data_IF_749331153998
#
_entry.id   IF_749331153998
#
_cell.length_a   1.000
_cell.length_b   1.000
_cell.length_c   1.000
_cell.angle_alpha   90.00
_cell.angle_beta   90.00
_cell.angle_gamma   90.00
#
_symmetry.space_group_name_H-M   'P 1'
#
loop_
_entity.id
_entity.type
_entity.pdbx_description
1 polymer ?
#
# COMPACT_ATOMS: atom_id res chain seq x y z
N UNK A 1 -33.15 -46.19 7.44
CA UNK A 1 -33.34 -45.33 8.81
C UNK A 1 -34.19 -45.54 9.59
N UNK A 2 -34.12 -45.21 10.60
CA UNK A 2 -35.15 -45.79 11.95
C UNK A 2 -36.11 -44.65 12.35
N UNK A 3 -37.02 -45.20 12.87
CA UNK A 3 -38.52 -44.12 13.11
C UNK A 3 -38.26 -43.69 14.96
N UNK A 4 -38.53 -43.30 15.09
CA UNK A 4 -38.71 -42.95 16.84
C UNK A 4 -39.70 -43.86 16.95
N UNK A 5 -40.78 -44.33 16.47
CA UNK A 5 -41.61 -45.84 16.76
C UNK A 5 -40.74 -46.87 16.60
N UNK A 6 -39.80 -47.07 16.20
CA UNK A 6 -39.17 -48.26 15.98
C UNK A 6 -38.14 -48.32 17.00
N UNK A 7 -37.36 -47.38 17.29
CA UNK A 7 -36.41 -47.07 18.26
C UNK A 7 -36.96 -47.00 19.54
N UNK A 8 -38.29 -46.84 20.07
CA UNK A 8 -39.34 -46.91 20.97
C UNK A 8 -39.46 -48.31 21.50
N UNK A 9 -39.63 -49.15 20.25
CA UNK A 9 -40.56 -50.64 20.58
C UNK A 9 -38.87 -51.35 20.55
N UNK A 10 -37.76 -50.67 20.44
CA UNK A 10 -36.34 -51.94 20.82
C UNK A 10 -36.20 -52.12 22.12
N UNK A 11 -36.43 -53.53 22.10
CA UNK A 11 -36.60 -54.43 23.96
C UNK A 11 -34.82 -55.01 23.96
N UNK A 12 -34.47 -55.02 26.04
CA UNK A 12 -33.30 -55.37 26.31
C UNK A 12 -33.27 -56.44 25.65
N UNK A 13 -31.91 -57.10 25.26
CA UNK A 13 -31.48 -58.37 25.02
C UNK A 13 -30.15 -58.72 26.19
N UNK A 14 -29.98 -59.84 26.52
CA UNK A 14 -28.92 -60.22 27.66
C UNK A 14 -27.61 -59.92 27.12
N UNK A 15 -27.42 -59.59 26.23
CA UNK A 15 -26.28 -58.68 25.87
C UNK A 15 -26.30 -57.15 24.94
N UNK A 16 -25.72 -56.04 24.93
CA UNK A 16 -25.68 -55.30 24.24
C UNK A 16 -25.83 -55.33 22.33
N UNK A 17 -26.62 -54.47 22.28
CA UNK A 17 -26.27 -55.15 20.45
C UNK A 17 -26.33 -53.71 20.09
N UNK A 18 -26.23 -53.55 19.04
CA UNK A 18 -26.20 -51.80 17.95
C UNK A 18 -27.11 -52.06 16.95
N UNK A 19 -27.92 -51.49 16.29
CA UNK A 19 -28.62 -51.15 15.16
C UNK A 19 -28.53 -50.44 14.23
N UNK A 20 -28.02 -50.07 13.22
CA UNK A 20 -27.61 -49.13 12.37
C UNK A 20 -28.87 -47.81 11.81
N UNK A 21 -28.50 -46.44 11.86
CA UNK A 21 -29.76 -45.95 11.40
C UNK A 21 -29.41 -45.11 10.19
N UNK A 22 -28.01 -45.45 9.61
CA UNK A 22 -27.53 -44.77 8.37
C UNK A 22 -26.03 -44.01 8.74
N UNK A 23 -25.55 -43.82 7.79
CA UNK A 23 -24.36 -42.71 7.53
C UNK A 23 -23.08 -42.77 8.71
N UNK A 24 -22.81 -44.24 9.30
CA UNK A 24 -22.64 -44.30 10.51
C UNK A 24 -22.95 -44.23 12.00
N UNK A 25 -24.12 -43.28 12.00
CA UNK A 25 -25.00 -43.68 13.24
C UNK A 25 -25.55 -44.47 13.35
N UNK A 26 -25.33 -45.16 14.57
CA UNK A 26 -26.55 -46.32 15.33
C UNK A 26 -26.74 -45.86 16.24
N UNK A 27 -27.99 -47.03 17.12
CA UNK A 27 -28.60 -46.72 18.54
C UNK A 27 -27.86 -48.01 19.10
N UNK A 28 -27.01 -47.91 20.33
CA UNK A 28 -26.61 -49.03 21.23
C UNK A 28 -28.06 -49.35 22.35
N UNK A 29 -28.34 -50.60 22.33
CA UNK A 29 -29.63 -51.26 23.12
C UNK A 29 -28.57 -51.75 24.42
N UNK A 30 -28.60 -51.29 25.50
CA UNK A 30 -28.38 -51.86 27.10
C UNK A 30 -28.97 -52.80 27.54
N UNK A 31 -28.88 -54.21 28.02
CA UNK A 31 -29.40 -55.37 28.63
C UNK A 31 -30.00 -54.18 29.64
N UNK A 32 -29.96 -53.03 30.05
CA UNK A 32 -30.81 -52.65 31.02
C UNK A 32 -31.91 -51.64 30.62
N UNK A 33 -31.76 -51.83 28.87
CA UNK A 33 -33.11 -50.97 28.35
C UNK A 33 -32.73 -49.85 27.95
N UNK A 34 -31.61 -49.13 28.09
CA UNK A 34 -31.00 -47.91 27.82
C UNK A 34 -30.67 -47.74 26.64
N UNK A 35 -30.70 -46.80 25.23
CA UNK A 35 -30.73 -46.78 23.86
C UNK A 35 -29.78 -45.23 23.81
N UNK A 36 -28.65 -45.74 23.64
CA UNK A 36 -27.91 -44.35 22.99
C UNK A 36 -27.45 -43.93 21.89
N UNK A 37 -27.39 -43.11 20.90
CA UNK A 37 -26.99 -42.67 19.89
C UNK A 37 -25.30 -42.94 19.43
N UNK A 38 -24.94 -43.22 18.86
CA UNK A 38 -23.60 -43.78 18.41
C UNK A 38 -23.44 -43.12 17.40
N UNK A 39 -22.08 -42.72 16.86
CA UNK A 39 -21.27 -42.22 15.81
C UNK A 39 -20.32 -42.31 15.42
N UNK A 40 -19.92 -43.77 14.47
CA UNK A 40 -19.00 -43.93 14.02
C UNK A 40 -18.01 -42.96 12.92
N UNK A 41 -16.94 -42.82 12.86
CA UNK A 41 -16.29 -41.69 12.24
C UNK A 41 -14.98 -42.23 12.07
N UNK A 42 -14.11 -41.33 11.28
CA UNK A 42 -12.68 -42.19 10.96
C UNK A 42 -12.15 -40.47 10.72
N UNK A 43 -10.67 -40.69 12.10
CA UNK A 43 -9.67 -39.58 11.79
C UNK A 43 -8.32 -40.09 11.34
N UNK A 44 -7.96 -39.42 10.36
CA UNK A 44 -6.30 -40.02 10.68
C UNK A 44 -6.41 -41.95 10.31
N UNK A 45 -7.44 -42.20 9.16
CA UNK A 45 -7.11 -43.92 8.48
C UNK A 45 -8.55 -44.23 10.04
N UNK A 46 -8.10 -44.50 11.28
CA UNK A 46 -8.80 -45.04 12.61
C UNK A 46 -10.11 -44.69 12.88
N UNK A 47 -10.56 -46.10 12.60
CA UNK A 47 -12.34 -45.79 13.28
C UNK A 47 -12.53 -44.87 14.41
N UNK A 48 -13.15 -44.36 14.68
CA UNK A 48 -13.52 -43.91 16.45
C UNK A 48 -14.78 -43.97 16.50
N UNK A 49 -15.60 -43.93 17.65
CA UNK A 49 -17.31 -44.02 17.83
C UNK A 49 -17.45 -42.79 19.43
N UNK A 50 -18.32 -42.51 19.03
CA UNK A 50 -18.62 -41.08 19.89
C UNK A 50 -19.52 -41.53 20.41
N UNK A 51 -20.15 -41.05 21.71
CA UNK A 51 -21.70 -41.07 21.87
C UNK A 51 -22.48 -39.80 21.90
N UNK A 52 -23.44 -39.56 21.00
CA UNK A 52 -24.78 -38.37 20.71
C UNK A 52 -25.64 -38.20 22.26
N UNK A 53 -26.38 -38.74 22.88
CA UNK A 53 -26.81 -38.86 23.70
C UNK A 53 -27.69 -39.91 23.95
N UNK A 54 -28.65 -39.89 24.67
CA UNK A 54 -29.70 -40.81 24.64
C UNK A 54 -30.68 -40.85 24.53
N UNK A 55 -32.05 -41.67 23.72
CA UNK A 55 -33.27 -42.01 23.38
C UNK A 55 -34.36 -42.05 25.05
N UNK A 56 -35.22 -41.28 25.00
CA UNK A 56 -36.20 -40.10 23.78
C UNK A 56 -35.67 -38.77 24.32
N UNK A 57 -34.12 -38.84 24.97
CA UNK A 57 -34.11 -36.88 25.19
C UNK A 57 -33.25 -36.74 23.68
N UNK A 58 -33.00 -37.24 23.19
CA UNK A 58 -32.42 -37.24 21.69
C UNK A 58 -32.85 -38.14 20.33
N UNK A 59 -34.07 -37.32 19.93
CA UNK A 59 -34.89 -37.96 19.01
C UNK A 59 -34.28 -38.82 17.46
N UNK A 60 -34.31 -39.48 16.53
CA UNK A 60 -34.24 -39.70 15.86
C UNK A 60 -33.33 -38.65 14.40
N UNK A 61 -34.45 -37.78 14.46
CA UNK A 61 -33.81 -36.45 13.55
C UNK A 61 -32.65 -35.83 14.09
N UNK A 62 -32.95 -35.17 15.60
CA UNK A 62 -31.60 -34.71 15.84
C UNK A 62 -30.64 -35.25 16.24
N UNK A 63 -30.66 -36.69 16.28
CA UNK A 63 -29.15 -37.40 16.43
C UNK A 63 -28.72 -37.66 15.09
N UNK A 64 -29.68 -37.66 13.94
CA UNK A 64 -28.50 -37.61 12.60
C UNK A 64 -27.94 -35.81 12.42
N UNK A 65 -28.46 -35.20 12.51
CA UNK A 65 -28.32 -33.78 12.42
C UNK A 65 -26.96 -33.23 13.33
N UNK A 66 -26.65 -33.91 14.29
CA UNK A 66 -26.11 -33.78 15.25
C UNK A 66 -24.98 -34.97 15.30
N UNK A 67 -25.38 -35.85 14.28
CA UNK A 67 -23.83 -37.21 13.53
C UNK A 67 -23.30 -36.37 12.28
N UNK A 68 -23.99 -35.45 11.32
CA UNK A 68 -23.97 -35.08 10.38
C UNK A 68 -22.60 -33.75 10.57
N UNK A 69 -23.15 -32.84 11.76
CA UNK A 69 -22.22 -31.62 12.22
C UNK A 69 -21.32 -32.43 12.74
N UNK A 70 -20.91 -33.00 13.42
CA UNK A 70 -20.05 -33.85 14.28
C UNK A 70 -19.00 -34.79 13.03
N UNK A 71 -19.55 -35.06 12.19
CA UNK A 71 -18.79 -35.64 10.71
C UNK A 71 -18.01 -34.92 10.54
N UNK A 72 -18.53 -33.36 10.03
CA UNK A 72 -18.16 -32.24 9.58
C UNK A 72 -16.87 -31.95 10.15
N UNK A 73 -17.18 -31.71 11.40
CA UNK A 73 -15.99 -31.19 12.55
C UNK A 73 -14.81 -32.12 12.66
N UNK A 74 -15.03 -33.13 12.89
CA UNK A 74 -14.34 -34.45 13.25
C UNK A 74 -13.48 -35.06 11.74
N UNK A 75 -14.04 -34.57 10.29
CA UNK A 75 -13.43 -34.87 9.01
C UNK A 75 -13.07 -33.40 9.13
N UNK A 76 -12.33 -32.12 9.62
CA UNK A 76 -12.11 -30.99 9.59
C UNK A 76 -11.03 -31.27 8.07
N UNK A 77 -11.04 -30.48 7.45
CA UNK A 77 -10.23 -30.30 5.93
C UNK A 77 -8.57 -30.31 6.63
N UNK A 78 -7.69 -30.92 6.97
CA UNK A 78 -6.11 -31.05 7.16
C UNK A 78 -5.75 -30.18 6.32
N UNK A 79 -6.28 -28.60 6.89
CA UNK A 79 -5.29 -27.28 5.90
C UNK A 79 -4.01 -27.48 5.83
N UNK A 80 -3.16 -27.95 4.98
CA UNK A 80 -1.66 -27.68 4.47
C UNK A 80 -1.57 -26.08 5.05
N UNK A 81 -1.32 -25.91 6.11
CA UNK A 81 -0.92 -24.76 6.73
C UNK A 81 0.67 -24.52 6.84
N UNK A 82 1.30 -24.17 6.05
CA UNK A 82 2.72 -23.95 5.71
C UNK A 82 3.01 -22.36 6.56
N UNK A 83 4.10 -22.57 7.05
CA UNK A 83 4.86 -21.57 7.74
C UNK A 83 4.75 -19.84 7.19
N UNK A 84 4.54 -19.22 8.05
CA UNK A 84 3.76 -17.79 7.49
C UNK A 84 5.03 -17.41 6.57
N UNK A 85 6.21 -17.58 6.86
CA UNK A 85 6.85 -17.02 6.06
C UNK A 85 7.04 -17.73 4.14
N UNK A 86 6.48 -19.06 4.38
CA UNK A 86 6.60 -19.38 3.02
C UNK A 86 5.45 -19.36 2.04
N UNK A 87 3.96 -18.39 2.78
CA UNK A 87 2.98 -17.73 2.56
C UNK A 87 3.82 -16.92 1.90
N UNK A 88 4.61 -16.04 2.87
CA UNK A 88 5.17 -14.49 2.05
C UNK A 88 5.42 -15.04 0.82
N UNK A 89 6.70 -16.10 1.05
CA UNK A 89 7.44 -16.06 -0.68
C UNK A 89 6.43 -16.57 -1.46
N UNK A 90 5.67 -16.99 -1.09
CA UNK A 90 4.83 -17.37 -2.27
C UNK A 90 4.23 -15.95 -2.86
N UNK A 91 3.28 -15.57 -2.10
CA UNK A 91 2.41 -14.10 -2.12
C UNK A 91 3.35 -13.32 -2.94
N UNK A 92 4.55 -13.29 -2.61
CA UNK A 92 5.64 -12.17 -3.19
C UNK A 92 5.94 -12.71 -4.52
N UNK A 93 6.07 -13.84 -5.54
CA UNK A 93 6.50 -14.40 -5.93
C UNK A 93 5.40 -14.28 -7.16
N UNK A 94 3.90 -14.01 -7.10
CA UNK A 94 2.96 -14.12 -7.55
C UNK A 94 2.93 -12.09 -7.95
N UNK A 95 3.45 -11.71 -6.85
CA UNK A 95 3.04 -10.04 -6.93
C UNK A 95 4.02 -9.52 -7.72
N UNK A 96 5.01 -9.51 -7.65
CA UNK A 96 6.94 -9.34 -7.89
C UNK A 96 6.24 -9.00 -9.25
N UNK A 97 5.83 -9.38 -10.51
CA UNK A 97 5.87 -9.38 -11.89
C UNK A 97 4.63 -8.06 -11.89
N UNK A 98 4.51 -7.32 -11.33
CA UNK A 98 3.16 -6.37 -11.05
C UNK A 98 3.58 -5.11 -10.86
N UNK A 99 5.01 -5.25 -10.13
CA UNK A 99 5.48 -4.26 -9.32
C UNK A 99 6.90 -3.76 -9.88
N UNK A 100 7.14 -2.82 -11.12
CA UNK A 100 7.66 -2.24 -11.96
C UNK A 100 9.43 -1.30 -11.12
N UNK A 101 9.02 -1.24 -9.09
CA UNK A 101 9.95 -0.89 -8.83
C UNK A 101 10.75 -1.77 -7.65
N UNK A 102 12.12 -1.84 -8.20
CA UNK A 102 12.58 -2.69 -7.13
C UNK A 102 12.88 -2.19 -5.63
N UNK A 103 13.11 -0.66 -5.12
CA UNK A 103 13.04 0.30 -4.04
C UNK A 103 11.45 -0.56 -3.40
N UNK A 104 10.61 -0.55 -4.52
CA UNK A 104 8.76 -0.60 -3.68
C UNK A 104 9.24 -2.26 -3.16
N UNK A 105 9.27 -3.20 -3.70
CA UNK A 105 9.85 -4.56 -3.84
C UNK A 105 10.34 -4.85 -2.22
N UNK A 106 11.60 -3.92 -1.99
CA UNK A 106 12.36 -4.50 -1.24
C UNK A 106 11.81 -3.80 0.50
N UNK A 107 10.94 -2.53 -0.08
CA UNK A 107 10.30 -2.09 1.28
C UNK A 107 9.29 -2.61 1.43
N UNK A 108 8.31 -3.61 1.00
CA UNK A 108 7.51 -4.47 0.98
C UNK A 108 8.33 -5.49 1.76
N UNK A 109 9.00 -6.12 1.51
CA UNK A 109 9.65 -6.78 2.12
C UNK A 109 9.99 -6.85 3.69
N UNK A 110 11.24 -5.89 3.45
CA UNK A 110 11.20 -5.21 5.25
C UNK A 110 10.29 -5.35 5.52
N UNK A 111 8.97 -4.88 5.56
CA UNK A 111 7.59 -4.48 6.23
C UNK A 111 7.05 -5.53 6.72
N UNK A 112 7.23 -6.85 6.03
CA UNK A 112 6.31 -8.16 6.03
C UNK A 112 7.35 -8.77 7.42
N UNK A 113 9.00 -8.75 7.14
CA UNK A 113 9.76 -9.58 7.64
C UNK A 113 9.65 -8.70 9.01
N UNK A 114 9.48 -7.55 9.06
CA UNK A 114 9.17 -6.53 10.31
C UNK A 114 8.45 -6.95 11.34
N UNK A 115 7.17 -7.16 10.66
CA UNK A 115 5.79 -7.89 11.28
C UNK A 115 5.62 -8.79 11.64
N UNK A 116 6.37 -9.54 11.36
CA UNK A 116 6.48 -11.12 11.29
C UNK A 116 7.47 -11.88 12.03
N UNK A 117 8.60 -11.16 12.14
CA UNK A 117 10.02 -11.21 12.82
C UNK A 117 9.77 -12.35 14.11
N UNK A 118 8.58 -12.63 14.58
CA UNK A 118 8.60 -13.33 16.09
C UNK A 118 7.73 -14.48 15.71
N UNK A 119 6.72 -14.92 14.88
CA UNK A 119 6.15 -15.94 14.35
C UNK A 119 6.39 -15.85 12.87
N UNK A 120 7.29 -16.04 12.47
CA UNK A 120 7.71 -16.23 10.71
C UNK A 120 7.73 -17.70 10.21
N UNK A 121 7.89 -18.64 11.29
CA UNK A 121 8.01 -20.01 11.56
C UNK A 121 7.16 -20.39 11.82
N UNK A 122 6.42 -20.29 12.58
CA UNK A 122 4.61 -20.36 12.93
C UNK A 122 3.83 -20.90 11.85
N UNK A 123 3.11 -22.35 11.66
CA UNK A 123 2.10 -22.51 10.82
C UNK A 123 0.97 -21.06 10.88
N UNK A 124 0.36 -21.17 9.67
CA UNK A 124 -0.09 -19.22 9.06
C UNK A 124 -1.75 -19.60 10.41
N UNK A 125 -2.55 -20.74 10.00
CA UNK A 125 -3.73 -21.06 10.96
C UNK A 125 -3.42 -21.03 12.28
N UNK A 126 -2.32 -21.36 13.17
CA UNK A 126 -1.99 -21.18 14.45
C UNK A 126 -1.76 -19.37 14.85
N UNK A 127 -1.52 -18.74 13.79
CA UNK A 127 -1.36 -17.35 14.19
C UNK A 127 -2.24 -16.65 15.09
N UNK A 128 -2.29 -16.12 15.80
CA UNK A 128 -3.82 -15.48 16.84
C UNK A 128 -3.25 -14.29 16.67
N UNK A 129 -4.61 -13.64 16.66
CA UNK A 129 -4.78 -11.84 17.24
C UNK A 129 -3.75 -11.20 18.27
N UNK A 130 -3.81 -11.72 19.29
CA UNK A 130 -2.63 -11.19 20.15
C UNK A 130 -1.49 -10.93 20.06
N UNK A 131 -1.14 -12.31 19.46
CA UNK A 131 0.67 -12.62 18.69
C UNK A 131 0.96 -10.75 17.77
N UNK A 132 0.32 -10.53 16.81
CA UNK A 132 -0.13 -9.42 15.90
C UNK A 132 -0.16 -8.15 16.11
N UNK A 133 -1.39 -8.40 17.93
CA UNK A 133 -1.16 -7.05 18.08
C UNK A 133 -0.44 -6.90 19.37
N UNK A 134 0.60 -7.58 20.05
CA UNK A 134 1.79 -7.73 20.80
C UNK A 134 2.55 -7.06 19.49
N UNK A 135 2.91 -7.11 18.53
CA UNK A 135 4.17 -6.91 17.82
C UNK A 135 3.55 -5.61 16.97
N UNK A 136 2.64 -5.20 16.76
CA UNK A 136 2.03 -3.74 16.31
C UNK A 136 2.44 -2.96 17.34
N UNK A 137 2.22 -3.10 18.79
CA UNK A 137 2.25 -2.46 19.65
C UNK A 137 3.84 -1.87 20.15
N UNK A 138 4.65 -2.92 19.54
CA UNK A 138 5.91 -3.05 19.56
C UNK A 138 6.69 -1.67 18.82
N UNK A 139 6.41 -2.38 17.51
CA UNK A 139 6.49 -1.25 16.39
C UNK A 139 5.66 0.26 16.73
N UNK A 140 4.97 0.95 17.25
CA UNK A 140 4.31 1.73 17.58
C UNK A 140 5.19 2.70 18.35
N UNK A 141 5.43 1.66 19.75
CA UNK A 141 6.36 1.96 20.71
C UNK A 141 7.65 2.20 20.39
N UNK A 142 8.23 2.06 19.19
CA UNK A 142 9.71 2.59 18.11
C UNK A 142 9.22 3.80 17.76
N UNK A 143 8.27 4.54 17.95
CA UNK A 143 7.55 5.58 17.18
C UNK A 143 7.34 5.72 15.70
N UNK A 144 7.45 4.54 15.25
CA UNK A 144 6.97 4.31 14.08
C UNK A 144 5.52 4.12 13.79
N UNK A 145 4.44 5.16 13.30
CA UNK A 145 2.95 4.91 13.11
C UNK A 145 2.53 4.14 11.55
N UNK A 146 3.36 5.06 10.80
CA UNK A 146 3.36 4.71 9.58
C UNK A 146 3.85 3.77 9.39
N UNK A 147 4.83 2.76 9.68
CA UNK A 147 5.52 1.49 9.46
C UNK A 147 4.64 0.44 10.06
N UNK A 148 3.94 0.53 11.01
CA UNK A 148 3.07 -0.35 11.98
C UNK A 148 1.99 -0.29 10.88
N UNK A 149 1.08 0.50 10.34
CA UNK A 149 0.10 0.62 9.52
C UNK A 149 0.23 0.01 8.53
N UNK A 150 0.99 0.34 7.57
CA UNK A 150 1.63 0.07 6.01
C UNK A 150 1.95 -1.72 6.28
N UNK A 151 3.09 -2.07 7.31
CA UNK A 151 2.82 -3.60 7.99
C UNK A 151 1.91 -4.44 8.26
N UNK A 152 0.94 -3.56 8.95
CA UNK A 152 -0.22 -4.27 8.91
C UNK A 152 -1.30 -4.71 7.64
N UNK A 153 -1.01 -3.47 7.16
CA UNK A 153 -2.04 -3.58 6.10
C UNK A 153 -1.37 -4.58 5.03
N UNK A 154 -0.19 -4.78 4.65
CA UNK A 154 0.78 -5.91 4.15
C UNK A 154 0.41 -7.29 4.32
N UNK A 155 0.29 -7.61 6.12
CA UNK A 155 0.11 -8.58 6.72
C UNK A 155 -1.48 -8.96 6.54
N UNK A 156 -2.09 -8.15 6.28
CA UNK A 156 -3.75 -8.44 6.38
C UNK A 156 -3.94 -8.94 4.88
N UNK A 157 -3.11 -8.32 3.50
CA UNK A 157 -3.01 -8.99 2.46
C UNK A 157 -2.85 -10.34 2.40
N UNK A 158 -1.44 -10.88 2.88
CA UNK A 158 -0.78 -12.21 3.19
C UNK A 158 -1.98 -13.26 3.86
N UNK A 159 -2.53 -13.09 4.82
CA UNK A 159 -3.60 -13.69 5.68
C UNK A 159 -4.71 -14.03 4.72
N UNK A 160 -5.45 -12.80 3.81
CA UNK A 160 -6.40 -12.92 2.83
C UNK A 160 -6.08 -13.86 1.81
N UNK A 161 -4.90 -13.66 1.18
CA UNK A 161 -4.12 -14.69 -0.13
C UNK A 161 -4.09 -16.21 1.00
N UNK A 162 -3.78 -16.35 1.92
CA UNK A 162 -4.29 -17.59 2.66
C UNK A 162 -5.08 -18.45 2.73
N UNK A 163 -5.87 -17.38 3.54
CA UNK A 163 -7.53 -17.75 2.77
C UNK A 163 -7.95 -18.84 1.41
N UNK A 164 -7.92 -17.48 0.53
CA UNK A 164 -7.76 -18.04 -0.92
C UNK A 164 -7.22 -18.90 -1.45
N UNK A 165 -5.70 -19.51 -0.75
CA UNK A 165 -5.14 -20.13 -0.98
C UNK A 165 -5.83 -21.67 0.10
N UNK A 166 -7.07 -21.60 1.22
CA UNK A 166 -7.43 -22.55 1.60
C UNK A 166 -6.09 -22.77 2.75
N UNK A 167 -5.25 -22.42 2.66
CA UNK A 167 -4.02 -22.76 3.84
C UNK A 167 -4.62 -21.77 5.08
N UNK A 168 -6.02 -21.15 5.70
CA UNK A 168 -6.42 -21.23 6.72
C UNK A 168 -7.68 -20.54 6.39
N UNK A 169 -8.29 -20.72 7.72
CA UNK A 169 -10.01 -20.22 7.19
C UNK A 169 -10.49 -18.86 8.39
N UNK A 170 -9.32 -18.51 8.76
CA UNK A 170 -9.54 -16.88 9.54
C UNK A 170 -8.66 -15.85 9.40
N UNK A 171 -8.58 -14.61 9.09
CA UNK A 171 -7.64 -13.32 9.31
C UNK A 171 -7.74 -12.57 10.46
N UNK A 172 -6.49 -12.86 11.49
CA UNK A 172 -6.57 -12.12 12.79
C UNK A 172 -6.41 -11.01 12.55
N UNK A 173 -6.19 -10.35 11.55
CA UNK A 173 -5.49 -8.85 11.30
C UNK A 173 -6.90 -7.92 11.42
N UNK A 174 -7.97 -8.47 11.25
CA UNK A 174 -8.99 -7.79 11.65
C UNK A 174 -9.11 -6.85 12.93
N UNK A 175 -9.49 -6.32 12.82
CA UNK A 175 -9.85 -4.83 13.94
C UNK A 175 -8.63 -4.25 14.37
N UNK A 176 -7.14 -4.73 14.23
CA UNK A 176 -5.96 -4.33 14.70
C UNK A 176 -5.35 -3.22 14.58
N UNK A 177 -6.30 -2.40 13.50
CA UNK A 177 -6.03 -0.93 13.25
C UNK A 177 -6.63 0.00 14.55
N UNK A 178 -7.38 -0.53 14.85
CA UNK A 178 -8.04 0.50 16.15
C UNK A 178 -6.75 0.50 17.69
N UNK A 179 -5.85 -0.42 17.38
CA UNK A 179 -4.73 -0.63 18.59
C UNK A 179 -3.51 0.68 18.40
N UNK A 180 -3.92 1.10 16.88
CA UNK A 180 -2.86 1.85 15.92
C UNK A 180 -3.01 3.24 16.75
N UNK A 181 -2.65 4.39 17.20
CA UNK A 181 -3.32 5.79 17.17
C UNK A 181 -3.38 6.40 15.66
N UNK A 182 -4.39 7.16 16.08
CA UNK A 182 -4.43 7.99 14.70
C UNK A 182 -3.38 9.08 14.56
N UNK A 183 -2.95 9.62 13.40
CA UNK A 183 -1.73 10.66 13.64
C UNK A 183 -2.36 11.52 13.31
N UNK A 184 -2.18 12.59 13.64
CA UNK A 184 -2.78 13.93 12.93
C UNK A 184 -1.73 14.07 11.89
N UNK A 185 -2.62 14.82 10.30
CA UNK A 185 -1.68 14.61 9.51
C UNK A 185 -1.17 16.15 9.59
N UNK A 186 0.32 16.14 9.70
CA UNK A 186 1.15 17.21 9.54
C UNK A 186 1.36 17.26 7.87
N UNK A 187 1.22 18.20 7.17
CA UNK A 187 1.24 19.01 6.52
C UNK A 187 3.09 18.98 5.94
N UNK A 188 3.42 18.87 4.98
CA UNK A 188 4.77 18.86 5.08
C UNK A 188 5.43 20.83 4.54
N UNK A 189 5.90 20.80 5.41
CA UNK A 189 6.66 22.32 5.51
C UNK A 189 6.71 22.94 4.00
N UNK A 190 5.92 24.31 4.22
CA UNK A 190 6.41 25.31 2.90
C UNK A 190 6.20 26.47 3.07
N UNK A 191 7.57 27.53 2.54
CA UNK A 191 7.56 28.90 3.01
C UNK A 191 6.46 29.25 2.43
N UNK A 192 5.34 30.51 2.39
CA UNK A 192 4.70 31.58 2.13
C UNK A 192 4.98 32.45 0.89
N UNK A 193 4.61 33.04 0.01
CA UNK A 193 4.81 33.31 -1.15
C UNK A 193 5.67 34.84 -0.53
N UNK A 194 5.50 35.65 0.48
CA UNK A 194 5.70 36.33 1.20
C UNK A 194 7.33 36.17 1.75
N UNK A 195 7.71 34.94 2.05
CA UNK A 195 9.15 34.77 2.81
C UNK A 195 9.69 33.67 1.43
N UNK A 196 9.39 34.09 0.02
CA UNK A 196 9.79 33.55 -0.73
C UNK A 196 11.31 34.85 -1.47
N UNK A 197 10.95 35.88 -1.37
CA UNK A 197 12.57 37.14 -1.51
C UNK A 197 13.48 36.48 -0.70
N UNK A 198 13.24 36.22 0.38
CA UNK A 198 14.46 36.10 1.54
C UNK A 198 14.85 35.15 1.22
N UNK A 199 13.92 33.98 0.97
CA UNK A 199 14.40 32.39 0.85
C UNK A 199 15.95 32.71 -0.47
N UNK A 200 15.06 33.06 -1.52
CA UNK A 200 15.66 33.08 -3.16
C UNK A 200 17.39 33.57 -2.61
N UNK A 201 17.50 34.74 -1.67
CA UNK A 201 18.46 35.72 -1.35
C UNK A 201 19.32 34.82 -0.48
N UNK A 202 18.94 33.94 -0.03
CA UNK A 202 20.17 33.13 0.85
C UNK A 202 20.69 31.97 0.15
N UNK A 203 19.60 31.36 -0.48
CA UNK A 203 20.23 30.38 -1.78
C UNK A 203 21.02 30.91 -2.62
N UNK A 204 21.23 32.00 -3.11
CA UNK A 204 21.74 32.70 -5.09
C UNK A 204 23.15 33.01 -4.08
N UNK A 205 23.22 33.42 -2.85
CA UNK A 205 23.96 33.89 -2.36
C UNK A 205 24.84 32.75 -1.39
N UNK A 206 24.17 31.37 -1.39
CA UNK A 206 24.97 30.52 -1.12
C UNK A 206 25.90 29.77 -2.22
N UNK A 207 26.87 29.22 -1.07
CA UNK A 207 27.88 28.38 -2.18
C UNK A 207 27.12 26.96 -2.74
N UNK A 208 26.42 26.59 -3.88
CA UNK A 208 25.49 26.25 -4.75
C UNK A 208 26.01 25.92 -5.77
N UNK A 209 26.37 24.64 -6.68
CA UNK A 209 27.03 24.61 -7.88
C UNK A 209 25.56 24.98 -8.81
N UNK A 210 25.83 25.27 -10.06
CA UNK A 210 24.98 26.22 -10.97
C UNK A 210 23.60 25.21 -11.14
N UNK A 211 24.72 23.98 -11.54
CA UNK A 211 23.06 22.84 -12.16
C UNK A 211 22.21 22.69 -10.83
N UNK A 212 22.36 22.89 -9.72
CA UNK A 212 21.72 22.74 -8.15
C UNK A 212 21.05 23.75 -8.01
N UNK A 213 21.80 25.33 -8.38
CA UNK A 213 20.49 26.24 -8.38
C UNK A 213 19.82 26.15 -9.48
N UNK A 214 19.70 25.67 -10.77
CA UNK A 214 19.28 25.50 -11.93
C UNK A 214 17.81 24.89 -11.50
N UNK A 215 18.19 23.76 -11.08
CA UNK A 215 17.34 22.44 -10.49
C UNK A 215 16.38 23.23 -9.12
N UNK A 216 16.57 23.80 -8.17
CA UNK A 216 15.43 24.88 -7.61
C UNK A 216 14.90 25.79 -7.94
N UNK A 217 15.52 26.38 -8.97
CA UNK A 217 14.94 27.12 -10.03
C UNK A 217 13.56 26.41 -10.37
N UNK A 218 13.99 25.58 -11.17
CA UNK A 218 12.68 24.82 -12.39
C UNK A 218 12.02 24.45 -11.62
N UNK A 219 12.30 23.77 -10.12
CA UNK A 219 11.26 23.11 -9.12
C UNK A 219 10.67 23.99 -8.67
N UNK A 220 10.75 25.10 -8.39
CA UNK A 220 9.73 26.28 -7.99
C UNK A 220 8.91 26.81 -9.39
N UNK A 221 9.49 27.42 -10.50
CA UNK A 221 8.63 27.27 -11.36
C UNK A 221 7.59 26.54 -12.41
N UNK A 222 8.14 25.47 -12.34
CA UNK A 222 7.75 24.75 -12.94
C UNK A 222 6.70 23.31 -11.89
N UNK A 223 6.56 23.90 -10.58
CA UNK A 223 6.02 23.26 -9.39
C UNK A 223 5.89 21.51 -10.20
N UNK A 224 6.44 20.67 -10.75
CA UNK A 224 6.82 19.19 -10.39
C UNK A 224 7.65 18.74 -9.54
N UNK A 225 7.59 17.54 -9.37
CA UNK A 225 8.08 17.03 -8.32
C UNK A 225 9.37 16.37 -8.07
N UNK A 226 10.10 16.90 -7.05
CA UNK A 226 11.92 17.42 -7.54
C UNK A 226 12.29 16.19 -7.76
N UNK A 227 11.73 14.60 -7.50
CA UNK A 227 12.74 13.45 -7.95
C UNK A 227 12.52 13.06 -9.45
N UNK A 228 11.16 13.76 -10.17
CA UNK A 228 10.80 13.77 -11.90
C UNK A 228 11.99 14.49 -12.77
N UNK A 229 12.05 15.74 -11.49
CA UNK A 229 12.74 16.81 -12.51
C UNK A 229 14.34 16.15 -12.17
N UNK A 230 14.56 15.85 -11.28
CA UNK A 230 16.46 15.00 -11.09
C UNK A 230 16.25 14.14 -11.80
N UNK A 231 15.37 12.69 -12.33
CA UNK A 231 15.75 12.21 -13.30
C UNK A 231 15.79 12.32 -14.74
N UNK A 232 15.03 13.64 -14.59
CA UNK A 232 15.25 13.73 -16.53
C UNK A 232 16.24 13.59 -17.12
N UNK A 233 16.10 13.25 -18.13
CA UNK A 233 17.29 13.33 -19.01
C UNK A 233 17.11 14.00 -20.25
N UNK A 234 18.54 13.93 -21.34
CA UNK A 234 18.19 14.76 -22.78
C UNK A 234 18.33 13.05 -23.56
N UNK A 235 18.73 12.14 -23.40
CA UNK A 235 18.70 10.65 -24.02
C UNK A 235 16.88 10.40 -24.41
N UNK A 236 16.35 11.01 -23.17
CA UNK A 236 14.57 10.32 -23.31
C UNK A 236 13.68 11.27 -24.38
N UNK A 237 14.62 12.29 -25.14
CA UNK A 237 13.61 12.93 -25.52
C UNK A 237 12.54 14.21 -25.01
N UNK A 238 12.42 13.86 -23.57
CA UNK A 238 11.68 14.74 -22.56
C UNK A 238 11.29 16.37 -23.32
N UNK A 239 12.64 16.79 -22.79
CA UNK A 239 12.98 18.11 -23.07
C UNK A 239 12.58 18.87 -24.29
N UNK A 240 11.61 19.17 -24.46
CA UNK A 240 11.35 19.94 -26.23
C UNK A 240 11.37 21.43 -26.60
N UNK A 241 12.74 21.89 -26.70
CA UNK A 241 12.87 23.31 -26.77
C UNK A 241 12.22 23.82 -27.66
N UNK A 242 12.09 23.02 -28.60
CA UNK A 242 11.41 23.59 -30.15
C UNK A 242 10.20 23.72 -29.70
N UNK A 243 9.33 22.89 -29.01
CA UNK A 243 8.04 22.67 -29.00
C UNK A 243 7.68 23.52 -27.78
N UNK A 244 8.41 23.94 -26.83
CA UNK A 244 8.68 24.02 -25.53
C UNK A 244 7.54 23.73 -24.42
N UNK A 245 8.18 22.33 -24.18
CA UNK A 245 7.14 21.38 -23.90
C UNK A 245 8.59 20.33 -22.79
N UNK A 246 8.08 20.00 -21.79
CA UNK A 246 8.13 18.89 -21.15
C UNK A 246 7.24 17.91 -20.93
N UNK A 247 7.83 16.51 -21.76
CA UNK A 247 6.90 15.58 -21.23
C UNK A 247 7.60 14.65 -20.56
N UNK A 248 6.71 14.07 -19.05
CA UNK A 248 7.81 13.13 -18.31
C UNK A 248 6.82 11.92 -18.68
N UNK A 249 7.24 11.07 -18.48
CA UNK A 249 6.56 9.82 -19.27
C UNK A 249 5.67 9.51 -17.92
N UNK A 250 5.10 8.46 -18.28
CA UNK A 250 4.21 7.75 -17.65
C UNK A 250 4.94 6.65 -16.34
N UNK A 251 6.27 6.24 -16.91
CA UNK A 251 7.21 5.66 -16.43
C UNK A 251 7.73 5.96 -15.40
N UNK A 252 7.89 7.20 -15.10
CA UNK A 252 8.20 7.94 -14.17
C UNK A 252 7.24 8.56 -12.98
N UNK A 253 5.56 8.90 -13.99
CA UNK A 253 4.67 9.48 -13.14
C UNK A 253 4.20 8.23 -12.11
N UNK A 254 3.88 9.09 -11.14
CA UNK A 254 2.51 7.98 -9.65
C UNK A 254 1.47 7.43 -10.59
N UNK A 255 0.93 8.30 -11.06
CA UNK A 255 -0.52 7.77 -11.97
C UNK A 255 -0.60 7.50 -13.17
N UNK A 256 0.60 6.69 -13.54
CA UNK A 256 0.95 5.95 -15.02
C UNK A 256 0.61 6.88 -16.30
N UNK A 257 0.66 7.94 -16.46
CA UNK A 257 0.23 8.87 -17.35
C UNK A 257 1.20 9.83 -18.39
N UNK A 258 1.41 10.25 -18.97
CA UNK A 258 2.51 11.25 -19.40
C UNK A 258 1.72 12.42 -18.73
N UNK A 259 2.91 13.17 -18.48
CA UNK A 259 2.34 14.72 -17.57
C UNK A 259 3.27 15.70 -18.24
N UNK A 260 2.55 16.24 -19.25
CA UNK A 260 3.20 17.40 -20.22
C UNK A 260 3.24 18.68 -19.42
N UNK A 261 4.16 19.41 -19.06
CA UNK A 261 4.52 20.90 -18.61
C UNK A 261 5.14 22.01 -19.70
N UNK A 262 3.97 22.87 -19.49
CA UNK A 262 4.46 24.20 -20.98
C UNK A 262 5.97 24.98 -20.23
N UNK A 263 7.01 24.99 -21.22
CA UNK A 263 7.90 25.89 -20.63
C UNK A 263 7.81 27.07 -21.17
N UNK A 264 7.79 28.51 -20.04
CA UNK A 264 7.81 29.87 -19.65
C UNK A 264 9.86 29.93 -20.50
N UNK A 265 9.67 31.40 -20.68
CA UNK A 265 10.63 31.87 -21.12
C UNK A 265 11.30 31.76 -20.44
N UNK A 266 11.77 31.53 -18.98
CA UNK A 266 12.03 31.68 -17.85
C UNK A 266 12.57 30.07 -17.73
N UNK A 267 11.61 29.15 -17.77
CA UNK A 267 12.28 27.34 -17.65
C UNK A 267 12.84 27.33 -19.08
N UNK A 268 12.35 27.80 -20.41
CA UNK A 268 12.88 27.67 -21.44
C UNK A 268 14.65 27.80 -21.09
N UNK A 269 14.93 29.14 -20.85
CA UNK A 269 15.97 29.72 -20.66
C UNK A 269 17.13 28.61 -19.96
N UNK A 270 16.47 28.68 -18.27
CA UNK A 270 17.25 27.53 -17.60
C UNK A 270 17.67 26.40 -18.31
N UNK A 271 16.81 25.50 -19.20
CA UNK A 271 16.62 24.20 -19.73
C UNK A 271 18.14 24.63 -21.09
N UNK A 272 17.96 25.74 -21.44
CA UNK A 272 18.41 25.96 -23.00
C UNK A 272 19.96 26.06 -21.98
N UNK A 273 20.39 26.82 -20.88
CA UNK A 273 21.82 26.90 -20.23
C UNK A 273 21.83 25.80 -20.07
N UNK A 274 21.29 24.80 -19.60
CA UNK A 274 21.80 23.61 -19.14
C UNK A 274 22.37 22.69 -20.47
N UNK A 275 21.76 22.62 -21.53
CA UNK A 275 21.32 22.03 -22.78
C UNK A 275 22.77 22.29 -22.95
N UNK A 276 23.20 23.53 -23.27
CA UNK A 276 24.16 24.24 -23.80
C UNK A 276 25.78 23.70 -23.71
N UNK A 277 25.67 23.72 -21.87
CA UNK A 277 26.72 23.08 -21.13
C UNK A 277 26.92 21.86 -20.61
N UNK A 278 25.87 20.79 -21.47
CA UNK A 278 25.62 19.50 -21.33
C UNK A 278 27.01 18.95 -21.65
N UNK A 279 27.49 17.53 -21.09
CA UNK A 279 28.82 16.66 -20.91
C UNK A 279 28.44 15.87 -22.11
N UNK A 280 26.86 15.48 -21.93
CA UNK A 280 26.45 14.02 -22.71
C UNK A 280 25.30 13.89 -22.71
N UNK A 281 24.09 13.13 -23.25
CA UNK A 281 22.78 13.29 -23.63
C UNK A 281 22.07 11.98 -22.53
N UNK A 282 22.87 11.90 -21.26
CA UNK A 282 22.37 10.83 -20.18
C UNK A 282 21.82 11.92 -19.16
N UNK A 283 21.69 12.04 -18.08
CA UNK A 283 20.67 12.63 -16.78
C UNK A 283 21.30 14.08 -16.80
N UNK A 284 20.19 15.33 -16.97
CA UNK A 284 19.98 16.64 -16.65
C UNK A 284 20.97 16.90 -15.56
N UNK A 285 20.55 16.18 -14.45
CA UNK A 285 21.31 16.44 -12.74
C UNK A 285 21.72 15.29 -12.22
N UNK A 286 23.40 15.24 -12.38
CA UNK A 286 23.86 14.13 -12.38
C UNK A 286 24.39 13.93 -10.98
N UNK A 287 24.57 12.93 -10.44
CA UNK A 287 25.22 12.27 -9.57
C UNK A 287 26.75 12.90 -9.17
N UNK A 288 27.44 13.22 -8.28
CA UNK A 288 28.67 14.18 -8.75
C UNK A 288 29.92 12.74 -8.58
N UNK A 289 29.59 11.56 -7.91
CA UNK A 289 30.51 10.59 -7.80
C UNK A 289 29.92 9.01 -8.78
N UNK A 290 29.13 9.42 -9.30
CA UNK A 290 28.88 8.29 -10.76
C UNK A 290 27.73 9.11 -11.21
N UNK A 291 28.45 9.67 -12.40
CA UNK A 291 27.88 10.31 -13.67
C UNK A 291 26.70 9.67 -14.48
N UNK A 292 26.56 8.35 -13.92
CA UNK A 292 25.59 7.38 -14.66
C UNK A 292 24.15 7.31 -13.97
N UNK A 293 24.39 8.31 -12.74
CA UNK A 293 22.98 8.49 -11.96
C UNK A 293 22.73 9.73 -11.58
N UNK A 294 21.19 9.76 -11.67
CA UNK A 294 20.84 11.30 -10.80
C UNK A 294 21.29 11.51 -9.65
N UNK A 295 21.18 13.10 -9.71
CA UNK A 295 21.69 13.49 -8.50
C UNK A 295 20.59 13.09 -7.15
N UNK A 296 20.61 13.12 -5.94
CA UNK A 296 19.51 12.93 -4.88
C UNK A 296 19.00 13.97 -4.55
N UNK A 297 17.30 13.25 -4.22
CA UNK A 297 16.64 14.71 -3.25
C UNK A 297 17.07 15.40 -2.11
N UNK A 298 17.83 14.46 -1.66
CA UNK A 298 18.28 14.78 -0.40
C UNK A 298 19.44 15.70 -0.61
N UNK A 299 19.83 15.63 -1.68
CA UNK A 299 20.70 17.04 -2.08
C UNK A 299 20.54 18.20 -1.79
N UNK A 300 19.42 18.66 -2.66
CA UNK A 300 18.59 19.06 -2.67
C UNK A 300 17.63 19.73 -1.50
N UNK A 301 17.04 18.97 -0.97
CA UNK A 301 17.07 19.35 0.84
C UNK A 301 18.11 19.84 1.82
N UNK A 302 19.37 19.54 1.50
CA UNK A 302 20.62 19.52 2.19
C UNK A 302 21.07 21.44 1.48
N UNK A 303 20.88 21.27 0.45
CA UNK A 303 20.98 22.96 -0.17
C UNK A 303 19.52 23.79 0.86
N UNK A 304 18.35 23.36 1.15
CA UNK A 304 17.65 24.41 1.84
C UNK A 304 17.83 24.49 3.23
N UNK A 305 18.27 23.24 3.89
CA UNK A 305 18.24 22.99 5.24
C UNK A 305 19.77 23.98 5.41
N UNK A 306 20.97 23.90 4.72
CA UNK A 306 22.14 24.81 4.92
C UNK A 306 21.81 26.34 4.81
N UNK A 307 20.48 26.72 4.07
CA UNK A 307 20.58 28.10 4.33
C UNK A 307 19.36 28.32 4.75
N UNK A 308 19.36 27.55 6.59
CA UNK A 308 18.61 28.24 7.68
C UNK A 308 17.05 27.66 7.54
N UNK A 309 16.35 27.33 6.35
CA UNK A 309 15.07 26.69 6.13
C UNK A 309 14.85 25.31 6.97
N UNK A 310 15.49 24.95 7.90
CA UNK A 310 15.55 23.57 8.19
C UNK A 310 13.96 23.08 9.09
N UNK A 311 13.33 22.14 8.43
CA UNK A 311 11.99 22.10 9.15
C UNK A 311 10.89 23.01 8.50
N UNK A 312 11.21 24.37 7.75
CA UNK A 312 10.41 25.03 7.57
C UNK A 312 9.81 25.34 6.24
N UNK A 313 10.87 24.76 4.96
CA UNK A 313 10.68 24.55 3.98
C UNK A 313 11.24 22.90 3.39
N UNK A 314 10.88 22.39 2.55
CA UNK A 314 11.09 20.86 2.40
C UNK A 314 11.03 20.80 0.34
N UNK A 315 11.80 20.17 -0.30
CA UNK A 315 12.09 19.76 -1.82
C UNK A 315 10.20 19.52 -2.39
N UNK A 316 9.52 19.23 -1.80
CA UNK A 316 7.96 19.00 -1.64
C UNK A 316 7.01 20.36 -1.45
N UNK A 317 8.00 21.06 -1.11
CA UNK A 317 7.52 22.82 0.02
C UNK A 317 6.94 23.56 -1.47
N UNK A 318 7.83 23.58 -2.58
CA UNK A 318 7.63 24.07 -4.47
C UNK A 318 6.44 24.17 -4.49
N UNK A 319 5.81 22.84 -4.42
CA UNK A 319 4.89 22.30 -5.15
C UNK A 319 3.26 22.92 -4.37
N UNK A 320 3.54 22.79 -2.71
CA UNK A 320 2.22 23.41 -2.02
C UNK A 320 2.34 24.89 -2.24
N UNK A 321 3.68 25.27 -2.18
CA UNK A 321 3.42 26.92 -2.55
C UNK A 321 2.71 27.53 -4.19
N UNK A 322 3.12 26.61 -4.65
CA UNK A 322 2.38 26.66 -6.32
C UNK A 322 0.79 26.88 -6.05
N UNK A 323 0.15 25.47 -5.16
CA UNK A 323 -0.94 25.47 -5.40
C UNK A 323 -1.55 26.09 -4.27
N UNK A 324 -0.96 27.22 -2.66
CA UNK A 324 -1.88 27.37 -2.47
C UNK A 324 -1.59 29.40 -3.10
N UNK A 325 -0.54 29.66 -3.05
CA UNK A 325 -0.28 31.19 -4.13
C UNK A 325 -1.36 30.98 -5.26
N UNK A 326 -1.40 29.98 -6.30
CA UNK A 326 -2.10 30.01 -7.17
C UNK A 326 -4.07 29.87 -6.97
N UNK A 327 -4.29 29.28 -5.36
CA UNK A 327 -5.52 28.79 -5.70
C UNK A 327 -5.89 30.51 -4.94
N UNK A 328 -4.86 30.89 -4.02
CA UNK A 328 -5.43 32.25 -3.42
C UNK A 328 -5.22 33.16 -4.69
N UNK A 329 -4.81 33.82 -5.73
CA UNK A 329 -5.20 34.76 -6.45
C UNK A 329 -6.48 34.78 -6.90
N UNK A 330 -7.15 33.19 -7.11
CA UNK A 330 -8.22 33.77 -7.89
C UNK A 330 -8.45 33.81 -9.14
N UNK A 331 -7.45 33.78 -9.62
CA UNK A 331 -7.31 34.21 -11.48
C UNK A 331 -7.23 32.64 -12.46
N UNK A 332 -7.59 31.37 -11.86
CA UNK A 332 -7.32 30.20 -12.73
C UNK A 332 -8.15 29.45 -11.49
N UNK A 333 -8.92 28.24 -12.65
CA UNK A 333 -9.60 27.06 -12.10
C UNK A 333 -9.11 26.25 -11.10
N UNK A 334 -9.42 25.80 -10.25
CA UNK A 334 -8.76 24.91 -9.22
C UNK A 334 -8.44 23.68 -10.38
N UNK A 335 -9.32 23.43 -11.27
CA UNK A 335 -9.19 21.78 -12.01
C UNK A 335 -7.85 22.55 -13.15
N UNK A 336 -7.70 23.43 -13.42
CA UNK A 336 -6.25 23.70 -13.91
C UNK A 336 -5.42 23.48 -13.47
N UNK A 337 -4.87 24.27 -11.79
CA UNK A 337 -4.11 23.94 -11.41
C UNK A 337 -3.64 22.47 -10.49
N UNK A 338 -4.46 22.00 -10.35
CA UNK A 338 -4.80 20.39 -9.94
C UNK A 338 -3.93 20.10 -11.39
N UNK A 339 -4.22 20.13 -12.23
CA UNK A 339 -4.17 19.01 -13.14
C UNK A 339 -2.11 19.83 -13.95
N UNK A 340 -1.74 20.90 -13.43
CA UNK A 340 -0.84 21.56 -13.77
C UNK A 340 0.42 20.28 -12.50
N UNK A 341 -0.25 20.11 -11.61
CA UNK A 341 0.62 19.53 -10.16
C UNK A 341 -0.06 17.91 -11.02
N UNK A 342 -0.08 17.49 -12.38
CA UNK A 342 -0.64 15.79 -11.99
C UNK A 342 -1.34 15.32 -11.03
N UNK A 343 -1.78 16.18 -10.45
CA UNK A 343 -3.24 15.38 -9.74
C UNK A 343 -4.48 15.35 -10.03
N UNK A 344 -5.05 14.37 -9.79
CA UNK A 344 -6.50 13.64 -10.29
C UNK A 344 -7.80 14.03 -9.49
N UNK A 345 -8.32 14.85 -10.01
CA UNK A 345 -10.07 14.37 -9.14
C UNK A 345 -10.13 13.15 -9.43
N UNK A 346 -10.87 12.68 -8.42
CA UNK A 346 -11.40 10.89 -7.61
C UNK A 346 -12.76 11.15 -8.36
N UNK A 347 -13.54 11.84 -8.82
CA UNK A 347 -14.70 12.13 -9.20
C UNK A 347 -15.21 12.42 -10.13
N UNK A 348 -14.37 11.94 -11.54
CA UNK A 348 -14.20 12.61 -12.89
C UNK A 348 -14.03 11.27 -13.18
N UNK A 349 -15.43 10.54 -14.26
CA UNK A 349 -14.93 9.44 -15.51
C UNK A 349 -14.91 10.44 -16.59
N UNK A 350 -14.39 11.62 -16.43
CA UNK A 350 -13.92 12.38 -17.54
C UNK A 350 -12.76 11.80 -17.81
N UNK A 351 -12.30 10.96 -19.25
CA UNK A 351 -11.71 11.48 -19.94
C UNK A 351 -10.43 10.75 -20.10
N UNK A 352 -10.65 9.89 -20.38
CA UNK A 352 -9.20 8.52 -21.17
C UNK A 352 -8.88 9.73 -21.94
N UNK A 353 -7.63 9.75 -22.17
CA UNK A 353 -6.81 10.54 -23.24
C UNK A 353 -6.99 11.58 -23.98
N UNK A 354 -6.27 12.79 -22.90
CA UNK A 354 -5.96 13.86 -23.13
C UNK A 354 -4.41 14.54 -22.77
N UNK A 355 -3.25 14.45 -23.48
CA UNK A 355 -1.90 14.76 -22.95
C UNK A 355 -1.97 16.15 -22.41
N UNK A 356 -2.97 16.90 -22.95
CA UNK A 356 -3.17 18.75 -23.26
C UNK A 356 -4.30 19.16 -22.74
N UNK A 357 -4.99 18.66 -21.79
CA UNK A 357 -6.23 19.23 -20.98
C UNK A 357 -5.99 20.11 -20.22
N UNK A 358 -6.91 21.14 -20.77
CA UNK A 358 -6.73 22.65 -19.99
C UNK A 358 -5.02 23.02 -20.84
N UNK A 359 -4.65 22.78 -21.78
CA UNK A 359 -3.12 23.00 -22.56
C UNK A 359 -3.00 24.88 -22.58
N UNK A 360 -4.10 25.28 -23.18
CA UNK A 360 -3.95 26.85 -22.95
C UNK A 360 -3.95 28.00 -21.87
N UNK A 361 -4.78 27.11 -21.09
CA UNK A 361 -5.25 28.06 -19.38
C UNK A 361 -3.72 27.36 -19.06
N UNK A 362 -3.45 26.19 -18.86
CA UNK A 362 -1.85 26.23 -18.22
C UNK A 362 -1.07 26.64 -18.66
N UNK A 363 -0.99 27.07 -19.69
CA UNK A 363 0.59 28.02 -20.39
C UNK A 363 0.27 29.41 -19.86
N UNK A 364 -1.28 29.59 -20.00
CA UNK A 364 -1.49 30.76 -19.07
C UNK A 364 -0.96 31.44 -17.78
N UNK A 365 -1.20 30.20 -17.26
CA UNK A 365 -0.99 29.94 -15.57
C UNK A 365 0.29 29.94 -14.96
N UNK A 366 0.91 29.05 -16.21
CA UNK A 366 2.36 28.90 -15.83
C UNK A 366 3.18 30.29 -16.15
N UNK A 367 2.70 30.88 -17.37
CA UNK A 367 3.51 32.41 -17.24
C UNK A 367 3.11 33.22 -16.36
N UNK A 368 2.20 33.74 -16.01
CA UNK A 368 1.95 34.09 -14.52
C UNK A 368 2.57 34.13 -13.56
N UNK A 369 2.45 32.53 -13.28
CA UNK A 369 3.08 31.94 -12.15
C UNK A 369 4.76 32.11 -11.78
N UNK A 370 5.28 32.03 -13.32
CA UNK A 370 6.75 32.40 -13.68
C UNK A 370 7.29 33.96 -13.48
N UNK A 371 6.34 34.75 -13.56
CA UNK A 371 6.28 35.98 -13.34
C UNK A 371 6.36 36.55 -11.80
N UNK A 372 5.57 35.68 -11.03
CA UNK A 372 5.44 35.68 -9.51
C UNK A 372 6.49 35.12 -8.58
N UNK A 373 7.33 34.18 -9.74
CA UNK A 373 8.54 33.70 -9.10
C UNK A 373 9.70 34.69 -9.43
N UNK A 374 9.44 35.39 -10.84
CA UNK A 374 11.03 35.86 -10.70
C UNK A 374 10.68 37.28 -9.89
N UNK A 375 9.78 37.75 -9.66
CA UNK A 375 9.60 39.12 -8.85
C UNK A 375 10.23 38.49 -7.14
N UNK A 376 10.42 37.34 -7.05
CA UNK A 376 10.46 36.75 -5.42
C UNK A 376 12.48 36.46 -6.17
N UNK A 377 12.76 35.96 -6.88
CA UNK A 377 14.39 36.05 -7.18
C UNK A 377 15.05 37.26 -7.84
N UNK A 378 14.54 38.01 -8.36
CA UNK A 378 14.82 39.52 -8.56
C UNK A 378 15.00 40.40 -7.14
N UNK A 379 13.77 40.49 -6.19
CA UNK A 379 13.88 40.66 -4.75
C UNK A 379 14.45 40.95 -3.96
N UNK A 380 15.68 39.47 -4.65
CA UNK A 380 16.53 38.93 -3.40
C UNK A 380 17.94 39.81 -3.23
#
# INVERSE_FOLDING_TARGET
MLSDSQVKSLKPKEQRYSLADGEGLSIDVSPTGKKKWIVSYRVNGKQTRKSLGEYPDLGCKDARQLARQFKLDAQGKTLDSPPVKTVIDEWLKLMTPRWSSKKYLDTVVYRLNYITEDFSTQPIDEVERKTIVKKVKEIVNKGTLETAKRSLRLLNEIFNFAIASDYTQKNPCTLISDVIPQQTVRNMPSLDAEQMPEFWKRVTQSNVTPELLHALKLACYTAVRISELLQSRWDSGEIDLENRQWVIPASRMKMRRDHVVPLTDQTYTLFKELYDHKTDNGYIFKHTRNPGEHVRSESILAIIKRNGYAGQMVTHGFRSLFSTHTNNSKLFRPDVIEYQIAHVPKDRIRGIYNRAEYWDERVELMKWYSEQVDSWIKGA
#
